data_IF_319860805098
#
_entry.id   IF_319860805098
#
_cell.length_a   1.000
_cell.length_b   1.000
_cell.length_c   1.000
_cell.angle_alpha   90.00
_cell.angle_beta   90.00
_cell.angle_gamma   90.00
#
_symmetry.space_group_name_H-M   'P 1'
#
loop_
_entity.id
_entity.type
_entity.pdbx_description
1 polymer ?
#
# COMPACT_ATOMS: atom_id res chain seq x y z
N UNK A 1 19.43 21.94 -8.51
CA UNK A 1 17.83 21.31 -9.23
C UNK A 1 18.39 19.84 -9.57
N UNK A 2 19.20 19.21 -9.07
CA UNK A 2 19.37 17.79 -9.26
C UNK A 2 18.02 16.90 -9.56
N UNK A 3 17.88 16.66 -11.24
CA UNK A 3 16.69 15.52 -11.45
C UNK A 3 17.18 14.38 -10.98
N UNK A 4 16.45 13.30 -10.27
CA UNK A 4 16.51 12.36 -9.53
C UNK A 4 16.12 11.41 -10.68
N UNK A 5 17.31 10.48 -11.10
CA UNK A 5 16.52 9.48 -12.29
C UNK A 5 15.50 8.55 -11.78
N UNK A 6 14.68 8.05 -12.66
CA UNK A 6 13.44 6.90 -12.25
C UNK A 6 13.84 5.64 -11.94
N UNK A 7 15.47 5.11 -11.42
CA UNK A 7 15.73 4.36 -10.42
C UNK A 7 16.15 4.42 -9.43
N UNK A 8 16.09 5.77 -8.74
CA UNK A 8 16.39 5.82 -7.17
C UNK A 8 15.41 5.08 -6.21
N UNK A 9 16.03 4.94 -5.03
CA UNK A 9 14.78 3.88 -4.14
C UNK A 9 13.97 4.74 -3.88
N UNK A 10 13.70 6.23 -3.92
CA UNK A 10 12.44 7.03 -3.37
C UNK A 10 11.75 6.88 -4.91
N UNK A 11 12.29 7.12 -5.70
CA UNK A 11 11.31 7.13 -7.45
C UNK A 11 10.38 5.65 -7.05
N UNK A 12 11.19 4.49 -7.19
CA UNK A 12 11.01 2.96 -7.39
C UNK A 12 9.50 2.83 -6.30
N UNK A 13 9.82 3.48 -4.87
CA UNK A 13 8.70 3.42 -3.71
C UNK A 13 7.84 4.16 -3.94
N UNK A 14 7.68 5.55 -4.66
CA UNK A 14 6.93 6.06 -4.65
C UNK A 14 5.84 5.45 -6.27
N UNK A 15 6.51 5.03 -7.15
CA UNK A 15 5.87 4.34 -8.15
C UNK A 15 4.70 3.26 -7.83
N UNK A 16 5.80 2.31 -6.71
CA UNK A 16 4.89 1.44 -6.10
C UNK A 16 3.68 1.95 -5.11
N UNK A 17 3.85 2.29 -4.40
CA UNK A 17 2.71 3.38 -3.73
C UNK A 17 1.61 4.21 -4.11
N UNK A 18 1.85 4.39 -5.71
CA UNK A 18 1.06 4.65 -6.31
C UNK A 18 0.06 3.84 -7.22
N UNK A 19 0.65 2.49 -7.23
CA UNK A 19 0.39 1.78 -7.78
C UNK A 19 -0.56 0.92 -6.64
N UNK A 20 -0.17 0.68 -5.51
CA UNK A 20 -0.97 0.41 -4.94
C UNK A 20 -2.30 0.67 -4.10
N UNK A 21 -2.20 2.33 -4.38
CA UNK A 21 -3.39 2.86 -4.04
C UNK A 21 -4.36 3.15 -5.23
N UNK A 22 -3.62 2.93 -6.44
CA UNK A 22 -4.78 2.40 -7.51
C UNK A 22 -4.97 1.29 -7.60
N UNK A 23 -4.77 0.20 -7.24
CA UNK A 23 -5.33 -1.04 -7.26
C UNK A 23 -5.78 -1.26 -6.13
N UNK A 24 -6.05 -0.66 -4.70
CA UNK A 24 -6.81 -0.88 -3.36
C UNK A 24 -8.43 0.03 -3.52
N UNK A 25 -7.88 1.14 -4.16
CA UNK A 25 -9.50 2.16 -4.76
C UNK A 25 -9.94 1.25 -5.18
N UNK A 26 -9.81 0.13 -6.27
CA UNK A 26 -10.98 -0.47 -7.39
C UNK A 26 -11.97 -1.66 -6.19
N UNK A 27 -11.09 -1.84 -5.14
CA UNK A 27 -11.41 -3.02 -4.14
C UNK A 27 -13.14 -2.73 -3.63
N UNK A 28 -13.10 -1.37 -3.25
CA UNK A 28 -14.50 -1.23 -3.12
C UNK A 28 -15.75 -1.05 -3.96
N UNK A 29 -15.46 -1.06 -5.38
CA UNK A 29 -15.91 -1.10 -6.47
C UNK A 29 -16.33 -2.57 -6.73
N UNK A 30 -15.17 -3.61 -7.08
CA UNK A 30 -15.95 -4.33 -7.34
C UNK A 30 -16.54 -5.27 -5.79
N UNK A 31 -16.16 -5.27 -4.91
CA UNK A 31 -17.70 -5.82 -3.88
C UNK A 31 -18.36 -5.08 -4.09
N UNK A 32 -18.85 -3.64 -4.33
CA UNK A 32 -19.53 -2.84 -4.20
C UNK A 32 -20.49 -3.64 -5.68
N UNK A 33 -20.23 -4.16 -6.53
CA UNK A 33 -20.89 -4.95 -7.75
C UNK A 33 -21.08 -6.30 -7.21
N UNK A 34 -20.69 -6.91 -6.49
CA UNK A 34 -20.81 -8.11 -5.79
C UNK A 34 -22.16 -8.27 -4.94
N UNK A 35 -22.22 -6.54 -4.05
CA UNK A 35 -23.05 -6.43 -3.55
C UNK A 35 -24.11 -6.09 -3.59
N UNK A 36 -24.27 -5.84 -4.92
CA UNK A 36 -25.67 -5.39 -5.84
C UNK A 36 -25.85 -7.03 -6.58
N UNK A 37 -25.33 -7.71 -6.47
CA UNK A 37 -25.98 -9.25 -6.60
C UNK A 37 -25.16 -9.74 -7.94
N UNK A 38 -24.25 -9.30 -8.60
CA UNK A 38 -23.38 -9.69 -9.91
C UNK A 38 -22.17 -10.20 -8.98
N UNK A 39 -22.19 -11.51 -9.75
CA UNK A 39 -21.24 -12.31 -8.67
C UNK A 39 -20.21 -12.22 -9.23
N UNK A 40 -19.59 -11.81 -10.67
CA UNK A 40 -18.75 -11.49 -11.03
C UNK A 40 -18.02 -10.17 -10.37
N UNK A 41 -18.47 -9.60 -9.69
CA UNK A 41 -17.98 -9.11 -8.87
C UNK A 41 -16.66 -9.46 -7.57
N UNK A 42 -17.07 -10.45 -6.73
CA UNK A 42 -16.66 -11.47 -6.28
C UNK A 42 -15.02 -12.05 -6.93
N UNK A 43 -15.45 -12.71 -7.97
CA UNK A 43 -13.92 -12.80 -8.75
C UNK A 43 -13.20 -11.92 -9.21
N UNK A 44 -13.34 -10.36 -9.17
CA UNK A 44 -12.57 -9.48 -9.62
C UNK A 44 -12.09 -9.21 -8.23
N UNK A 45 -12.73 -8.83 -7.77
CA UNK A 45 -12.79 -8.40 -5.81
C UNK A 45 -11.47 -9.52 -5.30
N UNK A 46 -11.85 -10.71 -5.12
CA UNK A 46 -10.59 -11.88 -5.27
C UNK A 46 -9.00 -11.42 -6.06
N UNK A 47 -9.64 -11.24 -7.27
CA UNK A 47 -8.15 -11.04 -7.99
C UNK A 47 -7.06 -9.78 -7.92
N UNK A 48 -8.39 -9.08 -7.53
CA UNK A 48 -7.91 -7.72 -7.20
C UNK A 48 -7.15 -7.81 -5.50
N UNK A 49 -7.69 -8.68 -4.74
CA UNK A 49 -7.10 -8.96 -3.67
C UNK A 49 -5.81 -9.15 -3.39
N UNK A 50 -5.70 -10.49 -4.63
CA UNK A 50 -4.10 -10.62 -4.64
C UNK A 50 -2.92 -10.07 -5.33
N UNK A 51 -3.86 -9.36 -6.39
CA UNK A 51 -2.87 -8.40 -6.76
C UNK A 51 -2.44 -7.15 -6.11
N UNK A 52 -3.26 -6.42 -4.90
CA UNK A 52 -3.26 -5.44 -3.72
C UNK A 52 -2.41 -5.80 -2.53
N UNK A 53 -2.38 -7.14 -2.94
CA UNK A 53 -1.50 -7.87 -1.78
C UNK A 53 -0.25 -8.12 -2.16
N UNK A 54 0.11 -8.51 -3.06
CA UNK A 54 1.21 -8.75 -3.94
C UNK A 54 2.09 -7.25 -4.17
N UNK A 55 1.35 -6.75 -4.55
CA UNK A 55 1.88 -4.85 -4.69
C UNK A 55 2.22 -4.60 -2.86
N UNK A 56 1.70 -4.59 -2.00
CA UNK A 56 2.07 -4.71 -0.90
C UNK A 56 3.18 -5.26 -0.58
N UNK A 57 3.71 -6.57 -0.89
CA UNK A 57 4.73 -7.33 -0.23
C UNK A 57 5.92 -6.29 -1.06
N UNK A 58 5.72 -6.05 -2.47
CA UNK A 58 6.61 -5.58 -3.54
C UNK A 58 6.76 -4.06 -2.67
N UNK A 59 6.24 -3.49 -2.31
CA UNK A 59 6.22 -1.90 -0.89
C UNK A 59 6.93 -2.13 -0.19
N UNK A 60 7.19 -3.47 0.38
CA UNK A 60 7.62 -3.57 2.27
C UNK A 60 9.10 -3.89 1.35
N UNK A 61 9.49 -4.25 0.38
CA UNK A 61 11.19 -4.58 -0.32
C UNK A 61 11.29 -2.95 -0.32
N UNK A 62 10.52 -2.27 -1.36
CA UNK A 62 10.84 -0.85 -1.78
C UNK A 62 10.77 -0.21 -0.69
N UNK A 63 10.17 0.10 0.33
CA UNK A 63 10.27 1.03 1.91
C UNK A 63 11.77 0.05 2.24
N UNK A 64 12.01 -0.65 2.31
CA UNK A 64 13.31 -1.66 3.16
C UNK A 64 14.50 -0.80 2.60
N UNK A 65 14.41 -0.86 0.74
CA UNK A 65 15.75 -0.15 -0.14
C UNK A 65 15.58 1.46 0.09
N UNK A 66 14.37 2.12 0.76
CA UNK A 66 14.46 3.41 1.62
C UNK A 66 14.96 3.42 2.68
N UNK A 67 14.72 2.46 3.41
CA UNK A 67 15.58 2.52 5.17
C UNK A 67 16.83 2.32 4.80
N UNK A 68 17.51 1.42 4.01
CA UNK A 68 18.61 0.64 3.78
C UNK A 68 19.97 2.02 3.04
N UNK A 69 18.93 2.50 2.30
CA UNK A 69 19.83 3.52 1.43
C UNK A 69 20.16 4.74 1.56
N UNK A 70 18.61 5.30 2.10
CA UNK A 70 18.51 7.17 2.47
C UNK A 70 18.07 7.32 3.96
N UNK A 71 18.68 5.86 4.89
CA UNK A 71 18.31 6.35 6.59
C UNK A 71 17.09 6.54 6.91
N UNK A 72 15.96 6.00 6.37
CA UNK A 72 14.42 6.62 6.67
C UNK A 72 13.90 5.82 7.12
N UNK A 73 13.47 5.24 7.99
CA UNK A 73 12.84 3.86 8.48
C UNK A 73 11.29 4.10 8.74
N UNK A 74 11.03 5.63 8.75
CA UNK A 74 9.40 5.58 8.63
C UNK A 74 8.56 5.18 7.55
N UNK A 75 9.00 5.13 6.25
CA UNK A 75 8.19 4.16 5.39
C UNK A 75 7.74 2.71 5.47
N UNK A 76 9.12 2.08 5.66
CA UNK A 76 9.22 0.53 6.18
C UNK A 76 7.89 0.47 7.68
N UNK A 77 7.98 1.37 8.36
CA UNK A 77 7.02 1.06 9.46
C UNK A 77 5.65 1.15 8.98
N UNK A 78 5.54 2.30 8.24
CA UNK A 78 4.21 2.58 7.75
C UNK A 78 3.45 1.59 6.77
N UNK A 79 4.41 1.23 5.37
CA UNK A 79 4.23 0.00 4.73
C UNK A 79 3.87 -0.76 5.45
N UNK A 80 4.84 -1.90 6.76
CA UNK A 80 4.39 -3.05 7.43
C UNK A 80 3.06 -2.80 8.34
N UNK A 81 2.56 -1.36 8.54
CA UNK A 81 1.48 -1.66 9.43
C UNK A 81 0.42 -1.75 8.51
N UNK A 82 0.24 -1.05 7.00
CA UNK A 82 -0.77 -1.13 6.13
C UNK A 82 -0.60 -2.83 5.77
N UNK A 83 0.43 -3.12 5.09
CA UNK A 83 0.32 -4.79 4.61
C UNK A 83 -0.14 -5.75 5.60
N UNK A 84 0.49 -5.73 7.20
CA UNK A 84 -0.49 -6.39 8.33
C UNK A 84 -1.79 -6.04 8.54
N UNK A 85 -2.44 -4.68 8.58
CA UNK A 85 -4.03 -4.74 8.34
C UNK A 85 -4.29 -5.20 7.03
N UNK A 86 -3.93 -5.11 6.14
CA UNK A 86 -4.37 -5.59 4.82
C UNK A 86 -4.08 -7.14 4.14
N UNK A 87 -3.48 -7.91 5.02
CA UNK A 87 -3.20 -9.67 5.81
C UNK A 87 -4.36 -10.19 6.23
N UNK A 88 -4.79 -8.95 7.59
CA UNK A 88 -5.70 -9.68 8.70
C UNK A 88 -7.61 -8.92 7.85
N UNK A 89 -7.24 -8.57 7.18
CA UNK A 89 -8.41 -8.13 5.98
C UNK A 89 -8.55 -9.12 4.78
N UNK A 90 -7.60 -9.23 4.74
CA UNK A 90 -7.62 -10.66 3.22
C UNK A 90 -8.16 -11.86 4.01
N UNK A 91 -7.32 -12.46 4.86
CA UNK A 91 -8.15 -13.50 5.98
C UNK A 91 -9.21 -13.23 6.31
N UNK A 92 -9.93 -11.97 6.66
CA UNK A 92 -11.38 -11.79 7.43
C UNK A 92 -12.53 -11.64 5.91
N UNK A 93 -11.87 -11.69 4.97
CA UNK A 93 -12.48 -11.82 3.39
C UNK A 93 -12.88 -13.03 3.13
N UNK A 94 -11.99 -13.78 3.33
CA UNK A 94 -11.88 -15.17 2.69
C UNK A 94 -13.27 -15.95 3.63
N UNK A 95 -13.04 -15.51 5.26
CA UNK A 95 -13.72 -16.46 6.42
C UNK A 95 -15.35 -15.48 6.02
N UNK A 96 -15.46 -15.03 5.25
CA UNK A 96 -16.63 -13.88 5.13
C UNK A 96 -16.96 -13.03 6.70
N UNK A 97 -15.87 -12.63 7.07
CA UNK A 97 -16.62 -11.68 8.48
C UNK A 97 -16.05 -10.52 8.02
N UNK A 98 -17.76 -9.80 7.41
CA UNK A 98 -17.88 -9.00 7.28
C UNK A 98 -17.46 -7.42 7.92
N UNK A 99 -18.15 -8.05 9.09
CA UNK A 99 -17.56 -6.81 10.58
C UNK A 99 -16.21 -6.43 10.76
N UNK A 100 -15.47 -6.90 10.46
CA UNK A 100 -14.01 -6.94 10.65
C UNK A 100 -13.64 -6.61 9.18
N UNK A 101 -13.72 -6.92 7.95
CA UNK A 101 -13.30 -6.88 6.45
C UNK A 101 -13.63 -5.24 6.11
N UNK A 102 -14.84 -5.02 5.98
CA UNK A 102 -15.54 -4.16 5.84
C UNK A 102 -14.72 -2.50 6.38
N UNK A 103 -14.50 -2.66 7.68
CA UNK A 103 -13.90 -1.26 8.35
C UNK A 103 -12.37 -1.07 8.37
N UNK A 104 -12.16 -2.18 8.54
CA UNK A 104 -10.52 -2.99 7.88
C UNK A 104 -10.34 -2.36 6.62
N UNK A 105 -10.71 -2.58 5.86
CA UNK A 105 -10.67 -2.02 4.37
C UNK A 105 -10.90 -0.81 3.61
N UNK A 106 -11.69 0.02 4.74
CA UNK A 106 -11.79 1.74 4.50
C UNK A 106 -10.77 2.09 5.27
N UNK A 107 -9.97 1.71 6.60
CA UNK A 107 -8.86 2.29 7.02
C UNK A 107 -7.58 1.57 6.62
N UNK A 108 -7.18 0.54 5.35
CA UNK A 108 -6.21 0.02 4.92
C UNK A 108 -6.11 0.94 3.77
N UNK A 109 -7.73 1.40 3.28
CA UNK A 109 -7.86 2.26 1.84
C UNK A 109 -7.16 4.01 2.24
N UNK A 110 -7.75 4.08 3.87
CA UNK A 110 -7.25 5.86 4.00
C UNK A 110 -5.83 5.56 4.74
N UNK A 111 -5.05 4.90 5.18
CA UNK A 111 -4.19 4.72 5.67
C UNK A 111 -2.78 4.69 4.35
N UNK A 112 -3.29 4.09 3.26
CA UNK A 112 -2.65 3.90 1.80
C UNK A 112 -2.35 5.30 1.45
N UNK A 113 -3.85 6.17 1.18
CA UNK A 113 -3.77 7.35 0.67
C UNK A 113 -3.18 8.41 1.45
N UNK A 114 -3.08 8.22 2.66
CA UNK A 114 -1.67 9.21 4.08
C UNK A 114 -0.90 8.95 3.20
N UNK A 115 -0.34 7.54 3.58
CA UNK A 115 1.33 7.42 2.59
C UNK A 115 1.34 8.00 1.48
N UNK A 116 0.43 7.66 0.69
CA UNK A 116 0.91 8.01 -1.06
C UNK A 116 1.10 9.41 -0.66
N UNK A 117 0.57 10.84 -0.13
CA UNK A 117 0.50 11.43 0.45
C UNK A 117 2.02 12.28 0.87
N UNK A 118 1.67 11.24 1.93
CA UNK A 118 3.42 11.48 2.67
C UNK A 118 4.42 11.08 1.48
N UNK A 119 4.73 10.25 1.38
CA UNK A 119 6.10 10.04 0.09
C UNK A 119 6.27 11.35 -0.79
N UNK A 120 4.94 12.12 -1.58
CA UNK A 120 4.78 12.77 -2.66
C UNK A 120 5.43 14.42 -2.07
N UNK A 121 4.61 14.34 -0.89
CA UNK A 121 4.68 15.96 -0.06
C UNK A 121 6.19 15.75 0.44
N UNK A 122 6.94 14.72 0.87
CA UNK A 122 8.19 14.70 1.86
C UNK A 122 9.50 14.32 0.72
N UNK A 123 10.34 14.89 0.80
CA UNK A 123 11.62 14.88 0.51
C UNK A 123 12.58 13.42 0.81
N UNK A 124 12.05 12.38 0.58
CA UNK A 124 13.01 11.51 0.88
C UNK A 124 14.52 11.21 0.16
N UNK A 125 15.03 12.20 0.93
CA UNK A 125 16.71 12.25 1.14
C UNK A 125 17.39 11.24 1.99
N UNK A 126 18.75 11.22 1.51
CA UNK A 126 19.37 9.97 2.47
C UNK A 126 19.70 11.53 3.88
N UNK A 127 20.00 10.86 4.72
CA UNK A 127 19.54 11.45 6.12
C UNK A 127 21.40 11.17 6.20
N UNK A 128 21.75 12.62 6.45
CA UNK A 128 23.11 12.79 6.36
C UNK A 128 23.25 12.70 7.84
N UNK A 129 24.18 11.80 8.41
CA UNK A 129 24.43 11.52 9.76
C UNK A 129 25.00 13.08 10.33
N UNK A 130 23.99 13.07 11.23
CA UNK A 130 24.75 14.87 12.17
C UNK A 130 25.90 14.16 13.27
N UNK A 131 26.81 14.92 12.57
CA UNK A 131 28.49 14.09 13.16
C UNK A 131 27.86 14.36 14.93
N UNK A 132 28.07 12.74 15.19
CA UNK A 132 28.83 12.46 16.40
C UNK A 132 30.07 13.05 16.83
#
# INVERSE_FOLDING_TARGET
>A
MTTRFPGSPAWLFRAVVSAHVLAILGQPVFAGVYLTGDFDGLRWHALGADVVTSIGYLQVIAAIAVWVRLGRAWPFLATTAVVVAETVQYFAGLDGALWLHLPLGVLTVAALVVQFVAVWRRPLVRREARGA
#
